data_IF_080025690204
#
_entry.id   IF_080025690204
#
_cell.length_a   1.000
_cell.length_b   1.000
_cell.length_c   1.000
_cell.angle_alpha   90.00
_cell.angle_beta   90.00
_cell.angle_gamma   90.00
#
_symmetry.space_group_name_H-M   'P 1'
#
loop_
_entity.id
_entity.type
_entity.pdbx_description
1 polymer ?
#
# COMPACT_ATOMS: atom_id res chain seq x y z
N UNK A 1 -8.00 18.40 16.03
CA UNK A 1 -7.48 17.14 16.74
C UNK A 1 -7.42 15.81 16.30
N UNK A 2 -6.89 15.00 16.26
CA UNK A 2 -7.09 13.57 15.59
C UNK A 2 -7.69 12.60 17.09
N UNK A 3 -8.81 12.25 16.78
CA UNK A 3 -9.74 11.74 17.80
C UNK A 3 -9.87 9.97 17.78
N UNK A 4 -9.80 9.65 19.05
CA UNK A 4 -9.60 7.70 19.17
C UNK A 4 -11.32 7.26 19.05
N UNK A 5 -11.28 6.36 18.23
CA UNK A 5 -12.61 6.02 18.05
C UNK A 5 -12.81 4.07 18.05
N UNK A 6 -13.39 3.90 19.00
CA UNK A 6 -13.56 2.32 19.07
C UNK A 6 -12.04 1.89 18.80
N UNK A 7 -11.24 2.14 19.64
CA UNK A 7 -10.01 1.99 19.93
C UNK A 7 -8.84 1.87 19.05
N UNK A 8 -9.14 2.95 17.70
CA UNK A 8 -8.72 2.82 16.29
C UNK A 8 -8.41 4.95 16.36
N UNK A 9 -7.83 4.98 16.11
CA UNK A 9 -6.46 6.00 15.90
C UNK A 9 -6.64 6.49 14.18
N UNK A 10 -6.66 7.04 13.42
CA UNK A 10 -6.63 7.24 12.07
C UNK A 10 -5.58 8.35 12.13
N UNK A 11 -4.41 8.15 11.69
CA UNK A 11 -3.21 9.54 11.64
C UNK A 11 -2.73 9.17 11.12
N UNK A 12 -2.89 10.61 9.45
CA UNK A 12 -2.35 10.47 8.33
C UNK A 12 -2.72 8.98 7.59
N UNK A 13 -2.16 8.18 7.00
CA UNK A 13 -2.01 6.92 6.22
C UNK A 13 -2.22 5.45 6.34
N UNK A 14 -2.00 5.63 8.28
CA UNK A 14 -2.41 4.79 9.28
C UNK A 14 -3.28 4.95 10.28
N UNK A 15 -3.72 3.48 10.71
CA UNK A 15 -4.56 3.27 10.97
C UNK A 15 -4.09 2.58 11.87
N UNK A 16 -3.97 3.36 13.48
CA UNK A 16 -3.46 2.89 14.62
C UNK A 16 -4.35 2.19 15.14
N UNK A 17 -4.36 0.41 15.52
CA UNK A 17 -5.44 0.07 16.21
C UNK A 17 -4.58 -0.54 18.14
N UNK A 18 -5.52 -0.19 19.03
CA UNK A 18 -4.69 -0.24 20.31
C UNK A 18 -5.49 -2.11 20.28
N UNK A 19 -4.56 -3.02 20.82
CA UNK A 19 -4.55 -4.39 21.41
C UNK A 19 -4.36 -4.70 22.21
N UNK A 20 -5.62 -4.25 23.66
CA UNK A 20 -4.12 -4.48 24.58
C UNK A 20 -3.46 -3.23 25.00
N UNK A 21 -1.99 -4.01 25.39
CA UNK A 21 -0.91 -2.89 25.51
C UNK A 21 -0.11 -2.81 24.56
N UNK A 22 -0.66 -3.58 23.18
CA UNK A 22 0.17 -3.41 22.16
C UNK A 22 -0.90 -2.68 21.38
N UNK A 23 0.22 -1.77 19.99
CA UNK A 23 -0.64 -1.40 18.73
C UNK A 23 -0.34 -1.99 17.91
N UNK A 24 -1.14 -2.12 16.59
CA UNK A 24 -1.49 -2.89 15.34
C UNK A 24 -1.29 -1.69 14.57
N UNK A 25 -1.08 -1.99 13.09
CA UNK A 25 -1.11 -0.53 12.15
C UNK A 25 -1.27 -1.27 10.87
N UNK A 26 -1.99 -0.62 10.38
CA UNK A 26 -2.47 -0.53 8.77
C UNK A 26 -2.69 0.30 8.41
N UNK A 27 -2.62 0.11 6.60
CA UNK A 27 -3.11 1.44 5.96
C UNK A 27 -4.53 2.01 6.05
N UNK A 28 -4.76 3.03 6.53
CA UNK A 28 -5.79 4.20 6.46
C UNK A 28 -6.33 4.01 5.54
N UNK A 29 -7.62 4.20 4.97
CA UNK A 29 -8.11 4.41 3.71
C UNK A 29 -9.48 5.45 4.21
N UNK A 30 -9.12 6.71 3.74
CA UNK A 30 -10.76 7.69 3.54
C UNK A 30 -11.59 7.15 3.30
N UNK A 31 -12.96 7.46 4.37
CA UNK A 31 -14.30 7.12 3.12
C UNK A 31 -14.49 7.11 1.84
N UNK A 32 -13.83 8.24 1.36
CA UNK A 32 -13.83 8.41 -0.18
C UNK A 32 -12.88 8.23 -1.11
N UNK A 33 -12.22 6.87 -0.14
CA UNK A 33 -11.15 6.16 -1.25
C UNK A 33 -11.98 5.61 -2.48
N UNK A 34 -11.36 5.30 -3.41
CA UNK A 34 -12.14 4.78 -4.35
C UNK A 34 -11.16 3.67 -4.84
N UNK A 35 -10.27 3.79 -4.66
CA UNK A 35 -8.93 2.75 -5.33
C UNK A 35 -8.90 3.42 -6.87
N UNK A 36 -9.21 4.07 -7.30
CA UNK A 36 -8.68 4.62 -8.77
C UNK A 36 -7.40 5.55 -8.38
N UNK A 37 -6.31 4.42 -9.54
CA UNK A 37 -4.73 5.11 -9.02
C UNK A 37 -4.75 5.84 -10.72
N UNK A 38 -3.45 5.45 -11.02
CA UNK A 38 -3.22 5.92 -12.12
C UNK A 38 -3.63 4.90 -13.44
N UNK A 39 -4.73 4.45 -14.23
CA UNK A 39 -4.93 3.96 -14.82
C UNK A 39 -4.03 3.66 -16.37
N UNK A 40 -3.71 1.90 -16.64
CA UNK A 40 -2.73 1.68 -17.31
C UNK A 40 -2.81 2.10 -18.88
N UNK A 41 -3.71 2.58 -19.34
CA UNK A 41 -3.76 3.18 -20.53
C UNK A 41 -3.78 5.04 -20.76
N UNK A 42 -3.43 4.94 -19.65
CA UNK A 42 -2.94 6.67 -19.41
C UNK A 42 -1.51 7.03 -19.97
N UNK A 43 -1.70 8.51 -20.35
CA UNK A 43 -0.59 8.55 -21.63
C UNK A 43 0.50 9.49 -20.44
N UNK A 44 1.08 8.25 -19.65
CA UNK A 44 2.22 8.26 -18.62
C UNK A 44 3.71 7.64 -18.81
N UNK A 45 4.27 7.87 -18.87
CA UNK A 45 5.82 6.88 -18.85
C UNK A 45 5.59 5.52 -18.31
N UNK A 46 6.32 4.61 -18.45
CA UNK A 46 6.16 3.50 -17.83
C UNK A 46 6.60 2.94 -16.51
N UNK A 47 7.17 3.85 -16.30
CA UNK A 47 8.26 4.09 -14.70
C UNK A 47 7.53 5.20 -13.86
N UNK A 48 6.41 5.08 -14.67
CA UNK A 48 5.61 6.45 -13.74
C UNK A 48 4.86 5.46 -12.88
N UNK A 49 3.83 4.90 -13.94
CA UNK A 49 2.96 3.30 -13.90
C UNK A 49 3.50 2.43 -12.75
N UNK A 50 4.77 2.09 -13.31
CA UNK A 50 5.37 1.39 -12.40
C UNK A 50 5.59 1.77 -10.73
N UNK A 51 5.89 3.36 -10.72
CA UNK A 51 6.20 3.93 -9.96
C UNK A 51 5.30 3.99 -8.45
N UNK A 52 4.30 4.34 -9.05
CA UNK A 52 2.73 3.86 -7.91
C UNK A 52 3.18 2.73 -7.16
N UNK A 53 2.72 1.58 -8.02
CA UNK A 53 2.59 0.39 -7.41
C UNK A 53 3.36 0.14 -6.76
N UNK A 54 5.29 0.47 -6.40
CA UNK A 54 6.04 -0.02 -5.81
C UNK A 54 5.93 1.07 -4.70
N UNK A 55 5.10 2.24 -4.68
CA UNK A 55 5.05 2.83 -3.72
C UNK A 55 3.91 2.80 -2.47
N UNK A 56 3.21 2.13 -3.12
CA UNK A 56 2.18 1.28 -2.40
C UNK A 56 2.11 0.55 -1.83
N UNK A 57 3.07 -0.64 -2.80
CA UNK A 57 3.40 -1.78 -2.01
C UNK A 57 4.07 -1.26 -0.91
N UNK A 58 5.51 -0.99 -0.91
CA UNK A 58 6.56 0.50 0.17
C UNK A 58 5.78 0.36 1.17
N UNK A 59 4.91 1.33 1.01
CA UNK A 59 3.76 2.05 2.18
C UNK A 59 3.23 0.92 2.79
N UNK A 60 2.50 -0.37 1.89
CA UNK A 60 2.09 -1.07 3.32
C UNK A 60 3.47 -2.11 3.90
N UNK A 61 4.34 -2.39 3.50
CA UNK A 61 5.61 -3.10 4.53
C UNK A 61 5.78 -2.46 5.48
N UNK A 62 6.06 -0.79 5.17
CA UNK A 62 6.58 0.07 6.02
C UNK A 62 5.59 0.08 7.10
N UNK A 63 3.83 0.31 6.76
CA UNK A 63 3.43 0.45 8.01
C UNK A 63 2.57 -0.45 8.49
N UNK A 64 2.27 -1.71 7.44
CA UNK A 64 1.17 -2.46 8.43
C UNK A 64 2.23 -3.32 9.10
N UNK A 65 1.36 -3.90 10.42
CA UNK A 65 2.19 -4.90 11.45
C UNK A 65 2.32 -6.24 10.60
N UNK A 66 3.60 -6.96 10.84
CA UNK A 66 3.63 -8.07 9.40
C UNK A 66 2.67 -8.92 9.64
N UNK A 67 1.66 -9.20 10.26
CA UNK A 67 0.09 -9.88 10.30
C UNK A 67 -0.66 -9.34 8.86
N UNK A 68 -0.80 -8.12 8.39
CA UNK A 68 -1.51 -7.49 7.87
C UNK A 68 -0.81 -6.63 5.95
N UNK A 69 0.56 -7.14 6.30
CA UNK A 69 0.64 -6.78 5.10
C UNK A 69 1.03 -7.44 3.98
N UNK A 70 0.62 -8.81 4.41
CA UNK A 70 -0.24 -9.95 3.08
C UNK A 70 -2.01 -9.57 2.62
N UNK A 71 -2.57 -8.83 3.78
CA UNK A 71 -3.57 -8.80 2.93
C UNK A 71 -3.85 -7.48 2.45
N UNK A 72 -3.14 -6.13 2.91
CA UNK A 72 -2.80 -4.97 2.31
C UNK A 72 -2.41 -5.27 0.49
N UNK A 73 -1.65 -6.14 0.31
CA UNK A 73 -0.86 -6.43 -0.50
C UNK A 73 -1.71 -6.63 -1.26
N UNK A 74 -2.78 -7.86 -1.07
CA UNK A 74 -3.99 -8.64 -1.59
C UNK A 74 -4.85 -7.25 -2.46
N UNK A 75 -5.35 -6.43 -1.43
CA UNK A 75 -5.89 -5.16 -1.61
C UNK A 75 -5.09 -4.35 -3.15
N UNK A 76 -4.12 -4.16 -3.15
CA UNK A 76 -3.44 -3.57 -4.01
C UNK A 76 -3.41 -4.19 -5.27
N UNK A 77 -3.51 -5.52 -5.38
CA UNK A 77 -3.88 -6.33 -6.39
C UNK A 77 -4.92 -6.37 -7.26
N UNK A 78 -6.01 -6.49 -6.46
CA UNK A 78 -7.08 -6.37 -6.75
C UNK A 78 -7.26 -4.44 -7.26
N UNK A 79 -6.95 -3.68 -6.69
CA UNK A 79 -7.50 -2.71 -7.10
C UNK A 79 -6.65 -2.04 -8.30
N UNK A 80 -4.89 -2.89 -8.77
CA UNK A 80 -4.50 -2.60 -9.33
C UNK A 80 -5.25 -3.53 -11.02
N UNK A 81 -5.49 -4.64 -10.79
CA UNK A 81 -6.36 -5.03 -11.95
C UNK A 81 -7.33 -4.41 -12.36
N UNK A 82 -8.46 -3.69 -11.39
CA UNK A 82 -9.54 -2.97 -11.71
C UNK A 82 -9.00 -1.50 -12.49
N UNK A 83 -7.56 -1.11 -12.12
CA UNK A 83 -7.22 0.32 -13.18
C UNK A 83 -6.57 -0.38 -14.24
N UNK A 84 -6.83 -1.48 -14.64
CA UNK A 84 -6.03 -2.04 -16.37
C UNK A 84 -5.29 -2.98 -16.73
N UNK A 85 -4.22 -3.33 -15.26
CA UNK A 85 -2.59 -3.83 -14.91
C UNK A 85 -3.31 -5.24 -15.12
N UNK A 86 -2.04 -6.02 -15.69
CA UNK A 86 -2.37 -7.40 -15.56
C UNK A 86 -1.48 -7.75 -14.52
N UNK A 87 -1.57 -8.99 -14.11
CA UNK A 87 -0.67 -9.90 -12.76
C UNK A 87 0.59 -9.99 -13.00
N UNK A 88 1.01 -9.93 -14.34
CA UNK A 88 2.72 -10.06 -14.42
C UNK A 88 3.29 -8.21 -13.88
N UNK A 89 2.53 -7.47 -14.66
CA UNK A 89 3.02 -6.05 -14.62
C UNK A 89 3.11 -5.63 -12.61
N UNK A 90 2.07 -6.25 -11.84
CA UNK A 90 1.27 -5.98 -10.49
C UNK A 90 2.70 -7.27 -9.80
N UNK A 91 2.94 -8.01 -10.35
CA UNK A 91 3.46 -9.11 -9.48
C UNK A 91 5.33 -8.59 -9.66
N UNK A 92 5.50 -8.19 -11.05
CA UNK A 92 6.80 -7.40 -10.99
C UNK A 92 7.07 -6.28 -10.48
N UNK A 93 6.25 -5.68 -10.20
CA UNK A 93 6.33 -3.98 -9.02
C UNK A 93 6.20 -4.61 -7.67
N UNK A 94 5.37 -5.80 -6.99
CA UNK A 94 5.43 -5.99 -5.72
C UNK A 94 6.33 -6.72 -5.68
N UNK A 95 7.14 -7.48 -5.97
CA UNK A 95 8.60 -7.99 -6.07
C UNK A 95 9.58 -7.01 -4.85
N UNK A 96 10.09 -7.32 -3.81
CA UNK A 96 10.66 -6.49 -3.16
C UNK A 96 12.03 -6.01 -3.88
N UNK A 97 12.56 -5.24 -4.46
CA UNK A 97 13.13 -4.45 -4.63
C UNK A 97 15.18 -5.01 -4.12
N UNK A 98 15.60 -5.90 -4.85
CA UNK A 98 16.79 -5.92 -4.44
C UNK A 98 17.46 -4.89 -4.04
N UNK A 99 17.92 -4.49 -2.92
CA UNK A 99 19.03 -3.78 -2.41
C UNK A 99 20.18 -3.94 -3.61
N UNK A 100 20.83 -3.14 -4.42
CA UNK A 100 21.65 -2.82 -4.66
C UNK A 100 23.02 -2.84 -3.40
N UNK A 101 24.01 -3.86 -3.05
CA UNK A 101 25.04 -3.74 -2.43
C UNK A 101 25.67 -2.45 -2.42
N UNK A 102 25.75 -1.77 -1.12
CA UNK A 102 26.93 -0.66 -0.83
C UNK A 102 27.92 -0.72 -1.46
N UNK A 103 28.07 -0.01 -2.18
CA UNK A 103 29.55 -0.21 -2.78
C UNK A 103 30.54 0.98 -2.07
N UNK A 104 31.52 0.00 -1.36
CA UNK A 104 32.16 0.78 -0.51
C UNK A 104 33.16 1.65 -1.45
#
# INVERSE_FOLDING_TARGET
METEVNNQLAFLDVLVKRNGDHLDHTVYRKPTHTDRYLHKLSNHHPSQKQGIIETLANRARRICAKEHIQEELSHLNKAFLANGYNDREINAALAPRQRRPDVN
#
